data_IF_860853035707
#
_entry.id   IF_860853035707
#
_cell.length_a   1.000
_cell.length_b   1.000
_cell.length_c   1.000
_cell.angle_alpha   90.00
_cell.angle_beta   90.00
_cell.angle_gamma   90.00
#
_symmetry.space_group_name_H-M   'P 1'
#
loop_
_entity.id
_entity.type
_entity.pdbx_description
1 polymer ?
#
# COMPACT_ATOMS: atom_id res chain seq x y z
N UNK A 1 4.99 9.70 7.77
CA UNK A 1 4.90 10.53 6.22
C UNK A 1 5.01 9.67 4.95
N UNK A 2 3.59 9.52 4.18
CA UNK A 2 3.73 8.93 3.18
C UNK A 2 4.42 9.46 1.88
N UNK A 3 5.21 8.94 0.94
CA UNK A 3 5.62 9.24 -0.34
C UNK A 3 4.41 9.40 -1.06
N UNK A 4 4.37 10.61 -1.97
CA UNK A 4 3.42 10.82 -2.96
C UNK A 4 4.32 10.73 -4.57
N UNK A 5 3.68 9.64 -5.42
CA UNK A 5 4.31 9.39 -6.77
C UNK A 5 4.00 11.18 -7.66
N UNK A 6 5.34 11.53 -8.57
CA UNK A 6 5.08 12.14 -9.30
C UNK A 6 3.76 13.25 -9.91
N UNK A 7 3.47 12.21 -10.65
CA UNK A 7 1.50 11.91 -10.81
C UNK A 7 0.71 12.56 -10.35
N UNK A 8 0.54 11.88 -8.35
CA UNK A 8 0.04 12.11 -7.73
C UNK A 8 -0.29 13.96 -7.42
N UNK A 9 1.27 14.18 -7.32
CA UNK A 9 1.52 15.62 -6.91
C UNK A 9 1.01 16.14 -7.91
N UNK A 10 1.03 16.19 -8.88
CA UNK A 10 0.77 16.78 -10.09
C UNK A 10 -1.14 17.37 -10.10
N UNK A 11 -1.47 16.03 -9.94
CA UNK A 11 -3.10 16.02 -10.00
C UNK A 11 -3.72 16.85 -8.79
N UNK A 12 -3.03 16.36 -6.98
CA UNK A 12 -3.55 17.01 -5.93
C UNK A 12 -2.97 18.84 -6.40
N UNK A 13 -1.79 19.73 -7.03
CA UNK A 13 -1.71 20.40 -7.08
C UNK A 13 -2.58 21.21 -8.18
N UNK A 14 -3.30 20.65 -9.42
CA UNK A 14 -4.12 21.02 -10.32
C UNK A 14 -5.39 21.05 -9.58
N UNK A 15 -5.89 20.09 -8.32
CA UNK A 15 -7.46 20.47 -7.96
C UNK A 15 -7.18 21.28 -6.86
N UNK A 16 -5.78 21.86 -6.20
CA UNK A 16 -5.93 22.48 -5.05
C UNK A 16 -5.75 23.91 -6.18
N UNK A 17 -5.70 24.12 -7.12
CA UNK A 17 -5.54 25.41 -7.90
C UNK A 17 -7.07 26.03 -8.01
N UNK A 18 -8.08 24.58 -8.72
CA UNK A 18 -9.24 24.99 -9.06
C UNK A 18 -9.88 25.06 -7.80
N UNK A 19 -9.95 24.00 -6.51
CA UNK A 19 -10.36 24.22 -5.22
C UNK A 19 -9.75 24.91 -4.48
N UNK A 20 -9.13 25.80 -4.18
CA UNK A 20 -8.16 26.76 -2.92
C UNK A 20 -9.14 26.08 -1.90
N UNK A 21 -8.39 25.24 -0.87
CA UNK A 21 -9.28 25.12 0.62
C UNK A 21 -9.02 25.59 1.20
N UNK A 22 -10.37 26.38 2.10
CA UNK A 22 -10.02 26.80 2.93
C UNK A 22 -9.01 26.55 3.99
N UNK A 23 -7.91 27.40 4.62
CA UNK A 23 -7.13 27.04 5.80
C UNK A 23 -6.94 25.69 6.46
N UNK A 24 -8.27 25.65 7.06
CA UNK A 24 -8.70 24.57 8.09
C UNK A 24 -9.53 23.40 7.24
N UNK A 25 -10.05 23.64 5.81
CA UNK A 25 -11.44 22.74 5.13
C UNK A 25 -10.86 21.98 4.74
N UNK A 26 -11.42 20.63 4.72
CA UNK A 26 -10.95 19.34 3.63
C UNK A 26 -10.66 19.26 2.37
N UNK A 27 -9.65 18.56 2.27
CA UNK A 27 -8.95 18.95 0.73
C UNK A 27 -9.71 18.21 0.25
N UNK A 28 -10.53 17.44 0.23
CA UNK A 28 -12.03 16.94 -0.63
C UNK A 28 -13.11 17.17 -0.02
N UNK A 29 -13.45 18.09 -0.33
CA UNK A 29 -15.18 18.69 0.17
C UNK A 29 -16.14 18.45 -0.59
N UNK A 30 -17.36 18.37 -0.23
CA UNK A 30 -18.49 18.06 -0.84
C UNK A 30 -18.65 19.07 -1.53
N UNK A 31 -20.26 19.52 -2.75
CA UNK A 31 -20.93 20.82 -3.05
C UNK A 31 -21.00 21.98 -1.73
N UNK A 32 -21.41 20.90 -0.79
CA UNK A 32 -21.68 22.10 0.79
C UNK A 32 -20.36 22.12 1.39
N UNK A 33 -19.22 22.19 0.73
CA UNK A 33 -17.99 22.41 1.82
C UNK A 33 -17.49 21.38 2.93
N UNK A 34 -18.30 20.58 2.90
CA UNK A 34 -18.15 19.39 4.05
C UNK A 34 -17.30 18.22 3.57
N UNK A 35 -16.56 17.80 4.65
CA UNK A 35 -15.84 16.32 4.38
C UNK A 35 -16.60 15.26 3.73
N UNK A 36 -15.87 14.55 2.54
CA UNK A 36 -16.65 13.61 2.29
C UNK A 36 -16.72 11.99 2.85
N UNK A 37 -17.86 11.77 2.69
CA UNK A 37 -18.58 10.51 3.70
C UNK A 37 -17.30 8.90 2.96
N UNK A 38 -17.22 8.27 3.58
CA UNK A 38 -16.58 7.06 2.97
C UNK A 38 -17.74 6.09 1.99
N UNK A 39 -19.18 6.20 2.09
CA UNK A 39 -20.12 5.56 1.38
C UNK A 39 -19.94 7.00 0.29
N UNK A 40 -20.02 8.31 -0.06
CA UNK A 40 -19.78 9.08 -1.04
C UNK A 40 -18.60 9.00 -1.88
N UNK A 41 -17.49 8.45 -0.88
CA UNK A 41 -16.60 8.13 -1.70
C UNK A 41 -16.87 6.61 -2.86
N UNK A 42 -17.30 5.89 -2.11
CA UNK A 42 -17.98 4.88 -2.58
C UNK A 42 -18.57 4.47 -3.52
N UNK A 43 -19.38 5.52 -3.79
CA UNK A 43 -20.41 6.25 -4.90
C UNK A 43 -19.53 7.10 -5.91
N UNK A 44 -18.79 7.38 -5.84
CA UNK A 44 -17.74 8.13 -6.82
C UNK A 44 -17.53 7.22 -7.47
N UNK A 45 -16.43 6.51 -6.83
CA UNK A 45 -15.70 5.07 -7.30
C UNK A 45 -16.45 4.37 -8.49
N UNK A 46 -17.86 4.19 -7.83
CA UNK A 46 -18.99 3.02 -8.50
C UNK A 46 -18.99 3.82 -10.02
N UNK A 47 -19.27 5.21 -9.31
CA UNK A 47 -19.62 5.97 -10.99
C UNK A 47 -18.38 6.31 -11.32
N UNK A 48 -17.10 6.41 -11.64
CA UNK A 48 -16.05 6.48 -12.26
C UNK A 48 -15.63 5.21 -13.00
N UNK A 49 -15.84 4.25 -12.38
CA UNK A 49 -15.89 2.88 -12.84
C UNK A 49 -16.61 2.93 -14.00
N UNK A 50 -17.72 2.44 -13.86
CA UNK A 50 -18.65 2.91 -14.91
C UNK A 50 -18.64 3.52 -15.93
N UNK A 51 -18.48 4.71 -15.91
CA UNK A 51 -17.80 5.65 -17.44
C UNK A 51 -16.56 4.70 -17.84
N UNK A 52 -15.63 4.54 -16.83
CA UNK A 52 -14.12 3.95 -17.17
C UNK A 52 -14.57 2.70 -18.55
N UNK A 53 -15.37 2.03 -18.04
CA UNK A 53 -16.12 0.66 -18.70
C UNK A 53 -16.24 0.85 -20.26
N UNK A 54 -16.68 2.37 -20.51
CA UNK A 54 -16.91 2.91 -21.71
C UNK A 54 -15.90 2.61 -22.70
N UNK A 55 -14.66 2.83 -22.05
CA UNK A 55 -13.41 3.39 -22.96
C UNK A 55 -12.50 1.66 -22.48
N UNK A 56 -12.96 1.03 -21.56
CA UNK A 56 -11.85 -0.26 -21.25
C UNK A 56 -12.73 -1.16 -21.01
N UNK A 57 -13.60 -1.79 -22.33
CA UNK A 57 -14.35 -3.13 -21.94
C UNK A 57 -13.75 -3.86 -21.03
N UNK A 58 -12.67 -4.12 -20.46
CA UNK A 58 -12.06 -4.98 -19.36
C UNK A 58 -12.78 -4.58 -17.91
N UNK A 59 -13.05 -3.78 -18.06
CA UNK A 59 -13.99 -3.07 -16.88
C UNK A 59 -15.24 -3.51 -16.30
N UNK A 60 -15.84 -4.12 -17.50
CA UNK A 60 -17.06 -4.22 -17.94
C UNK A 60 -17.67 -5.09 -16.90
N UNK A 61 -18.35 -5.29 -15.84
CA UNK A 61 -19.00 -6.41 -15.09
C UNK A 61 -18.38 -6.07 -13.58
N UNK A 62 -17.31 -5.73 -13.65
CA UNK A 62 -15.92 -5.49 -12.45
C UNK A 62 -16.44 -4.76 -11.22
N UNK A 63 -16.85 -5.07 -9.67
CA UNK A 63 -16.52 -4.70 -8.54
C UNK A 63 -15.86 -3.77 -8.11
N UNK A 64 -15.80 -2.17 -8.69
CA UNK A 64 -14.43 -1.78 -8.41
C UNK A 64 -15.01 -1.01 -7.04
N UNK A 65 -14.25 -0.92 -6.20
CA UNK A 65 -14.31 0.04 -4.60
C UNK A 65 -12.97 0.31 -4.23
N UNK A 66 -13.22 1.29 -3.59
CA UNK A 66 -11.92 1.94 -3.30
C UNK A 66 -11.22 0.89 -2.18
N UNK A 67 -11.75 -0.50 -1.34
CA UNK A 67 -10.69 -1.85 -0.91
C UNK A 67 -10.34 -1.92 -2.30
N UNK A 68 -10.30 -2.66 -3.60
CA UNK A 68 -10.00 -2.48 -4.49
C UNK A 68 -8.82 -2.28 -5.32
N UNK A 69 -8.86 -0.39 -5.26
CA UNK A 69 -8.37 0.05 -5.67
C UNK A 69 -6.84 0.26 -4.77
N UNK A 70 -7.36 -0.15 -3.46
CA UNK A 70 -5.94 0.08 -2.62
C UNK A 70 -4.95 -1.88 -2.69
N UNK A 71 -5.78 -2.21 -2.81
CA UNK A 71 -5.13 -3.74 -3.24
C UNK A 71 -4.28 -3.76 -4.59
N UNK A 72 -5.09 -3.22 -5.53
CA UNK A 72 -4.42 -2.85 -7.09
C UNK A 72 -3.03 -1.91 -6.63
N UNK A 73 -3.32 -1.32 -6.15
CA UNK A 73 -2.15 -0.32 -5.61
C UNK A 73 -0.94 -0.67 -4.89
N UNK A 74 -0.96 -1.47 -3.96
CA UNK A 74 -0.29 -2.42 -3.13
C UNK A 74 0.10 -3.26 -3.94
N UNK A 75 -0.41 -4.30 -4.66
CA UNK A 75 0.30 -5.65 -5.53
C UNK A 75 0.96 -4.52 -6.44
N UNK A 76 0.37 -3.64 -7.09
CA UNK A 76 1.47 -3.07 -8.00
C UNK A 76 2.60 -2.69 -7.64
N UNK A 77 3.01 -2.40 -6.00
CA UNK A 77 3.98 -2.15 -4.98
C UNK A 77 4.89 -3.30 -4.97
N UNK A 78 4.17 -4.26 -4.91
CA UNK A 78 4.34 -5.54 -4.53
C UNK A 78 5.60 -5.86 -5.68
N UNK A 79 5.12 -6.12 -7.06
CA UNK A 79 5.44 -5.96 -8.40
C UNK A 79 6.66 -5.27 -8.59
N UNK A 80 6.51 -4.32 -8.18
CA UNK A 80 7.77 -3.32 -8.23
C UNK A 80 8.93 -3.33 -7.70
N UNK A 81 8.84 -4.77 -6.41
CA UNK A 81 10.17 -5.19 -5.69
C UNK A 81 10.31 -4.44 -4.48
N UNK A 82 9.10 -3.28 -3.94
CA UNK A 82 8.68 -2.90 -2.36
C UNK A 82 8.69 -4.46 -1.80
N UNK A 83 9.62 -3.82 -0.48
CA UNK A 83 9.27 -5.30 0.54
C UNK A 83 8.00 -4.99 1.15
N UNK A 84 7.43 -6.04 1.43
CA UNK A 84 5.86 -6.00 2.14
C UNK A 84 5.82 -5.29 3.24
N UNK A 85 6.96 -5.29 4.57
CA UNK A 85 6.98 -4.25 5.70
C UNK A 85 6.32 -2.63 4.73
N UNK A 86 7.29 -2.55 4.00
CA UNK A 86 7.09 -1.34 3.59
C UNK A 86 5.76 -0.67 3.08
N UNK A 87 5.58 -1.54 2.13
CA UNK A 87 3.97 -1.60 1.82
C UNK A 87 3.07 -1.72 2.53
N UNK A 88 3.27 -2.70 3.88
CA UNK A 88 2.39 -2.12 4.90
C UNK A 88 2.95 -1.10 6.14
N UNK A 89 3.39 -0.57 5.79
CA UNK A 89 3.90 0.98 6.44
C UNK A 89 2.86 1.83 5.65
N UNK A 90 3.49 1.93 4.18
CA UNK A 90 3.28 2.91 3.79
C UNK A 90 1.35 3.11 3.67
N UNK A 91 0.86 1.77 3.55
CA UNK A 91 -0.97 1.69 3.58
C UNK A 91 -1.25 1.34 4.69
N UNK A 92 -0.42 0.59 5.93
CA UNK A 92 -0.88 0.79 7.27
C UNK A 92 -1.44 1.97 8.13
N UNK A 93 -0.84 3.04 7.56
CA UNK A 93 -1.85 4.24 8.23
C UNK A 93 -3.12 4.40 8.35
N UNK A 94 -3.81 3.84 7.84
CA UNK A 94 -5.28 3.43 7.24
C UNK A 94 -5.84 1.96 7.77
N UNK A 95 -5.28 0.78 8.08
CA UNK A 95 -5.93 -0.16 8.63
C UNK A 95 -4.81 -1.26 8.81
N UNK A 96 -4.64 -1.89 9.72
CA UNK A 96 -3.64 -3.35 10.22
C UNK A 96 -4.36 -4.05 9.51
N UNK A 97 -5.48 -4.89 9.03
CA UNK A 97 -6.05 -6.06 9.05
C UNK A 97 -5.97 -6.59 7.37
N UNK A 98 -4.85 -5.84 7.08
CA UNK A 98 -4.89 -6.23 5.29
C UNK A 98 -3.50 -6.80 5.04
N UNK A 99 -2.46 -6.72 6.51
CA UNK A 99 -1.04 -7.39 6.14
C UNK A 99 -0.71 -8.24 5.87
N UNK A 100 -1.68 -9.19 6.27
CA UNK A 100 -1.54 -11.06 6.04
C UNK A 100 -1.37 -11.58 5.16
N UNK A 101 -2.37 -10.82 4.16
CA UNK A 101 -2.73 -10.92 2.34
C UNK A 101 -1.54 -11.04 1.60
N UNK A 102 -0.63 -9.92 1.94
CA UNK A 102 0.89 -9.38 1.10
C UNK A 102 1.50 -10.45 1.65
N UNK A 103 1.97 -10.99 3.09
CA UNK A 103 3.09 -11.90 3.42
C UNK A 103 2.96 -13.55 2.80
N UNK A 104 1.40 -13.84 2.13
CA UNK A 104 0.91 -14.99 1.44
C UNK A 104 1.07 -15.00 0.08
N UNK A 105 1.27 -13.84 -0.49
CA UNK A 105 1.42 -13.22 -1.70
C UNK A 105 2.81 -12.82 -2.40
N UNK A 106 3.43 -13.11 -0.91
CA UNK A 106 5.29 -13.20 -1.11
C UNK A 106 6.14 -14.08 -1.34
N UNK A 107 5.06 -15.56 -1.87
CA UNK A 107 6.23 -16.82 -1.74
C UNK A 107 7.20 -16.78 -2.74
N UNK A 108 7.29 -15.80 -4.16
CA UNK A 108 8.27 -15.39 -5.33
C UNK A 108 9.47 -14.98 -4.70
N UNK A 109 8.93 -13.87 -4.15
CA UNK A 109 10.27 -13.14 -3.37
C UNK A 109 10.90 -13.77 -2.42
N UNK A 110 10.20 -14.45 -1.34
CA UNK A 110 11.05 -15.19 -0.34
C UNK A 110 11.73 -16.84 -1.08
N UNK A 111 11.20 -16.61 -2.34
CA UNK A 111 12.15 -17.60 -2.91
C UNK A 111 13.16 -17.34 -3.42
N UNK A 112 13.38 -15.92 -4.08
CA UNK A 112 14.50 -15.08 -4.41
C UNK A 112 15.45 -14.48 -3.69
N UNK A 113 14.60 -14.21 -2.42
CA UNK A 113 15.62 -13.80 -1.17
C UNK A 113 16.21 -14.96 -0.56
N UNK A 114 15.82 -16.33 -0.68
CA UNK A 114 16.55 -17.52 -0.15
C UNK A 114 17.48 -18.22 -1.46
N UNK A 115 17.37 -17.69 -2.41
CA UNK A 115 18.68 -17.99 -3.12
C UNK A 115 19.12 -16.78 -3.60
N UNK A 116 19.85 -15.77 -2.56
CA UNK A 116 20.49 -14.69 -2.39
C UNK A 116 20.91 -15.26 -1.20
N UNK A 117 20.12 -16.10 -0.39
CA UNK A 117 20.83 -16.28 0.79
C UNK A 117 22.28 -17.80 0.59
N UNK A 118 23.38 -17.27 0.67
CA UNK A 118 24.12 -18.44 -0.02
C UNK A 118 23.71 -19.97 0.86
N UNK A 119 24.12 -20.84 0.22
CA UNK A 119 23.81 -22.03 0.78
C UNK A 119 24.59 -22.28 1.83
N UNK A 120 24.02 -22.43 3.02
CA UNK A 120 24.26 -22.73 4.65
C UNK A 120 25.61 -23.70 3.93
N UNK A 121 27.03 -23.11 4.29
CA UNK A 121 28.07 -24.23 3.36
C UNK A 121 27.94 -25.87 4.68
N UNK A 122 28.31 -26.72 4.03
CA UNK A 122 27.98 -28.48 4.59
C UNK A 122 29.05 -28.27 6.38
N UNK A 123 29.21 -27.03 6.98
CA UNK A 123 29.71 -27.29 8.26
C UNK A 123 28.88 -28.22 8.72
N UNK A 124 29.23 -28.88 9.83
CA UNK A 124 28.45 -29.91 10.58
C UNK A 124 27.62 -28.56 11.41
N UNK A 125 26.31 -28.85 11.98
CA UNK A 125 25.82 -28.04 13.03
C UNK A 125 26.64 -27.98 14.13
N UNK A 126 27.18 -26.33 14.03
CA UNK A 126 28.02 -25.63 15.41
C UNK A 126 26.61 -25.06 15.83
N UNK A 127 26.57 -25.80 17.50
CA UNK A 127 25.85 -24.99 18.32
C UNK A 127 26.04 -23.30 18.38
N UNK A 128 24.89 -22.42 17.74
CA UNK A 128 24.80 -21.20 17.71
C UNK A 128 25.23 -20.65 18.90
N UNK A 129 26.35 -20.01 19.52
CA UNK A 129 27.39 -18.98 20.74
C UNK A 129 26.73 -17.81 19.92
N UNK A 130 25.44 -17.42 20.41
CA UNK A 130 24.82 -15.74 20.72
C UNK A 130 26.30 -15.58 21.33
N UNK A 131 26.52 -13.85 20.88
CA UNK A 131 27.79 -13.12 22.01
C UNK A 131 26.91 -12.24 22.54
N UNK A 132 27.53 -12.04 24.10
CA UNK A 132 26.80 -11.38 25.24
C UNK A 132 26.39 -9.69 24.52
N UNK A 133 27.07 -9.51 23.19
CA UNK A 133 25.89 -8.28 22.82
C UNK A 133 24.64 -8.67 22.46
N UNK A 134 24.28 -9.55 21.25
CA UNK A 134 23.41 -10.32 21.52
C UNK A 134 22.54 -10.76 22.19
N UNK A 135 23.03 -10.85 23.41
CA UNK A 135 21.92 -11.49 24.43
C UNK A 135 21.66 -10.13 25.44
N UNK A 136 22.53 -9.24 25.22
CA UNK A 136 22.06 -8.11 25.69
C UNK A 136 20.94 -7.16 24.96
N UNK A 137 21.15 -7.08 23.91
CA UNK A 137 19.97 -6.24 22.84
C UNK A 137 19.17 -7.09 22.81
N UNK A 138 18.43 -8.46 23.39
CA UNK A 138 17.61 -9.19 23.39
C UNK A 138 16.66 -9.00 24.88
N UNK A 139 17.58 -8.41 25.94
CA UNK A 139 16.98 -8.76 27.31
C UNK A 139 16.60 -7.10 27.34
N UNK A 140 16.50 -5.96 26.43
CA UNK A 140 16.37 -4.98 26.72
C UNK A 140 14.99 -4.68 26.31
N UNK A 141 14.02 -5.10 25.98
CA UNK A 141 12.51 -5.58 25.68
C UNK A 141 11.91 -5.66 26.99
#
# INVERSE_FOLDING_TARGET
MIPLQKNTVRLLTAWLAELPPAREGPLFPTNSGTPLTRAAVGKLVTRHAATAAERCPSLTGKNVTPHTLRHTCAMSLLHAGIDTASIALWLGHASIQTTQIYLHADLELKQRTLERVPALDERPPARYKASDALIAFLKNR
#
